data_IF_203532669836
#
_entry.id   IF_203532669836
#
_cell.length_a   1.000
_cell.length_b   1.000
_cell.length_c   1.000
_cell.angle_alpha   90.00
_cell.angle_beta   90.00
_cell.angle_gamma   90.00
#
_symmetry.space_group_name_H-M   'P 1'
#
loop_
_entity.id
_entity.type
_entity.pdbx_description
1 polymer ?
#
# COMPACT_ATOMS: atom_id res chain seq x y z
N UNK A 1 -28.93 51.10 -33.52
CA UNK A 1 -28.66 50.89 -33.01
C UNK A 1 -29.05 49.19 -32.85
N UNK A 2 -28.30 47.78 -33.04
CA UNK A 2 -28.87 46.55 -33.34
C UNK A 2 -27.15 45.90 -32.74
N UNK A 3 -27.51 45.11 -31.74
CA UNK A 3 -26.47 44.48 -31.10
C UNK A 3 -26.67 43.98 -30.07
N UNK A 4 -28.01 42.74 -30.05
CA UNK A 4 -28.54 42.04 -28.95
C UNK A 4 -29.31 41.12 -29.80
N UNK A 5 -29.02 40.61 -30.74
CA UNK A 5 -28.80 38.82 -31.50
C UNK A 5 -27.65 38.32 -31.48
N UNK A 6 -27.30 37.50 -30.93
CA UNK A 6 -26.16 36.16 -31.20
C UNK A 6 -25.75 35.70 -30.27
N UNK A 7 -26.80 35.15 -28.89
CA UNK A 7 -26.23 34.28 -28.19
C UNK A 7 -26.93 33.08 -28.13
N UNK A 8 -26.85 32.53 -29.08
CA UNK A 8 -27.06 30.92 -29.21
C UNK A 8 -27.18 30.17 -30.01
N UNK A 9 -24.72 30.01 -29.69
CA UNK A 9 -24.11 28.97 -29.97
C UNK A 9 -22.61 29.19 -29.46
N UNK A 10 -22.71 27.96 -29.35
CA UNK A 10 -21.30 27.79 -28.43
C UNK A 10 -21.08 27.71 -26.99
N UNK A 11 -21.56 26.08 -26.56
CA UNK A 11 -20.94 25.28 -25.59
C UNK A 11 -21.02 24.01 -25.36
N UNK A 12 -21.25 23.36 -26.53
CA UNK A 12 -21.27 21.99 -26.91
C UNK A 12 -20.06 21.26 -26.78
N UNK A 13 -18.98 21.02 -26.40
CA UNK A 13 -17.68 20.67 -26.61
C UNK A 13 -16.71 20.69 -25.39
N UNK A 14 -17.14 20.13 -23.94
CA UNK A 14 -15.96 20.18 -22.88
C UNK A 14 -16.96 18.83 -22.22
N UNK A 15 -17.29 18.10 -22.58
CA UNK A 15 -17.96 17.05 -21.68
C UNK A 15 -16.90 15.01 -22.63
N UNK A 16 -15.79 15.44 -22.30
CA UNK A 16 -15.39 14.25 -23.26
C UNK A 16 -13.27 14.18 -22.72
N UNK A 17 -13.22 15.33 -21.94
CA UNK A 17 -11.49 15.24 -20.87
C UNK A 17 -11.89 14.81 -19.64
N UNK A 18 -12.85 13.82 -19.00
CA UNK A 18 -12.25 13.19 -17.89
C UNK A 18 -10.83 12.40 -18.40
N UNK A 19 -9.63 12.55 -17.83
CA UNK A 19 -8.61 11.56 -17.64
C UNK A 19 -9.12 10.55 -17.45
N UNK A 20 -8.67 9.79 -18.04
CA UNK A 20 -9.40 8.00 -18.02
C UNK A 20 -8.20 7.86 -16.20
N UNK A 21 -8.93 8.01 -15.65
CA UNK A 21 -8.16 7.67 -14.31
C UNK A 21 -7.99 6.28 -13.68
N UNK A 22 -7.02 5.86 -14.36
CA UNK A 22 -6.27 4.12 -14.21
C UNK A 22 -7.15 3.61 -12.73
N UNK A 23 -7.73 2.73 -13.38
CA UNK A 23 -8.17 2.08 -12.26
C UNK A 23 -6.94 1.56 -11.38
N UNK A 24 -7.56 1.90 -10.13
CA UNK A 24 -6.37 1.73 -8.97
C UNK A 24 -6.80 -0.22 -8.75
N UNK A 25 -5.95 -0.41 -9.44
CA UNK A 25 -5.80 -2.40 -9.12
C UNK A 25 -5.56 -2.53 -7.61
N UNK A 26 -6.50 -2.65 -6.64
CA UNK A 26 -5.60 -3.27 -5.44
C UNK A 26 -4.18 -3.52 -5.64
N UNK A 27 -3.51 -3.17 -5.39
CA UNK A 27 -2.62 -3.28 -4.85
C UNK A 27 -2.19 -4.85 -4.29
N UNK A 28 -1.61 -5.91 -5.10
CA UNK A 28 -1.66 -7.17 -4.21
C UNK A 28 -0.81 -6.92 -3.32
N UNK A 29 -1.04 -7.06 -1.84
CA UNK A 29 -0.19 -7.35 -0.65
C UNK A 29 0.73 -8.73 -1.02
N UNK A 30 2.14 -8.54 -0.71
CA UNK A 30 3.07 -9.65 -0.72
C UNK A 30 2.45 -10.43 1.23
N UNK A 31 2.42 -11.50 1.77
CA UNK A 31 1.92 -11.91 2.87
C UNK A 31 3.17 -12.45 3.25
N UNK A 32 3.62 -11.81 4.21
CA UNK A 32 4.80 -12.74 4.90
C UNK A 32 5.15 -12.91 6.57
N UNK A 33 5.16 -14.60 6.81
CA UNK A 33 5.06 -15.07 8.10
C UNK A 33 6.28 -14.85 8.20
N UNK A 34 5.80 -13.92 9.99
CA UNK A 34 7.13 -13.53 10.92
C UNK A 34 7.12 -14.70 11.95
N UNK A 35 7.55 -15.90 12.52
CA UNK A 35 7.10 -16.83 13.18
C UNK A 35 8.45 -16.63 14.27
N UNK A 36 8.53 -16.24 15.29
CA UNK A 36 9.48 -15.91 16.13
C UNK A 36 8.89 -15.79 17.50
N UNK A 37 9.62 -17.07 18.90
CA UNK A 37 9.04 -17.21 20.13
C UNK A 37 9.20 -15.88 20.69
N UNK A 38 8.33 -15.25 20.90
CA UNK A 38 7.97 -13.46 21.15
C UNK A 38 7.47 -13.76 23.15
N UNK A 39 7.41 -15.48 23.44
CA UNK A 39 7.30 -15.98 24.32
C UNK A 39 7.93 -16.93 24.77
N UNK A 40 8.16 -17.37 25.71
CA UNK A 40 9.38 -18.74 26.25
C UNK A 40 10.39 -18.29 26.60
N UNK A 41 11.52 -19.55 26.33
CA UNK A 41 13.13 -19.35 26.91
C UNK A 41 13.62 -18.54 25.91
N UNK A 42 13.60 -18.73 24.63
CA UNK A 42 14.20 -18.10 23.60
C UNK A 42 13.85 -16.44 23.36
N UNK A 43 12.61 -16.39 23.98
CA UNK A 43 12.12 -14.59 23.77
C UNK A 43 13.27 -12.95 24.09
N UNK A 44 13.77 -13.70 24.85
CA UNK A 44 14.97 -12.78 24.98
C UNK A 44 15.97 -12.19 23.78
N UNK A 45 16.35 -13.40 23.12
CA UNK A 45 16.95 -13.09 21.93
C UNK A 45 16.27 -13.11 20.57
N UNK A 46 15.18 -13.81 20.84
CA UNK A 46 14.31 -13.95 19.57
C UNK A 46 12.96 -12.42 19.24
N UNK A 47 13.04 -11.74 20.49
CA UNK A 47 11.95 -10.31 20.09
C UNK A 47 13.03 -9.22 19.49
N UNK A 48 14.42 -9.04 19.66
CA UNK A 48 15.19 -8.54 19.25
C UNK A 48 15.75 -8.25 17.67
N UNK A 49 15.47 -10.25 17.39
CA UNK A 49 15.34 -10.35 15.80
C UNK A 49 13.89 -10.60 14.95
N UNK A 50 12.69 -10.55 15.76
CA UNK A 50 11.55 -9.64 15.30
C UNK A 50 11.29 -8.85 15.11
N UNK A 51 11.86 -7.61 16.02
CA UNK A 51 12.15 -5.96 15.85
C UNK A 51 12.92 -5.51 14.65
N UNK A 52 13.91 -6.03 14.49
CA UNK A 52 15.02 -5.90 13.27
C UNK A 52 14.24 -6.42 11.75
N UNK A 53 13.33 -7.59 12.04
CA UNK A 53 12.37 -8.38 10.81
C UNK A 53 11.50 -6.93 10.26
N UNK A 54 10.69 -6.62 11.21
CA UNK A 54 9.76 -5.60 11.15
C UNK A 54 10.25 -4.50 10.78
N UNK A 55 11.37 -3.97 11.23
CA UNK A 55 12.05 -2.76 10.72
C UNK A 55 12.70 -2.50 9.25
N UNK A 56 12.88 -4.18 8.98
CA UNK A 56 13.18 -4.15 7.29
C UNK A 56 12.35 -3.90 6.58
N UNK A 57 11.13 -4.27 7.00
CA UNK A 57 9.78 -4.61 5.88
C UNK A 57 9.42 -3.35 5.99
N UNK A 58 9.30 -2.38 7.13
CA UNK A 58 9.33 -1.13 7.14
C UNK A 58 10.10 -0.67 6.31
N UNK A 59 11.09 -0.69 5.81
CA UNK A 59 11.78 0.05 5.39
C UNK A 59 11.91 -0.48 3.60
N UNK A 60 11.71 -1.48 3.30
CA UNK A 60 11.30 -2.13 2.26
C UNK A 60 10.37 -1.74 1.85
N UNK A 61 8.70 -1.69 2.60
CA UNK A 61 7.93 -1.25 2.11
C UNK A 61 7.88 0.38 1.99
N UNK A 62 8.77 1.50 2.70
CA UNK A 62 8.95 2.67 2.50
C UNK A 62 9.71 2.87 0.69
N UNK A 63 10.56 2.09 0.34
CA UNK A 63 11.19 2.40 -1.27
C UNK A 63 10.49 2.05 -1.75
N UNK A 64 8.90 1.78 -1.73
CA UNK A 64 8.34 1.13 -2.41
C UNK A 64 7.61 -0.20 -3.23
N UNK A 65 8.59 -1.01 -1.59
CA UNK A 65 7.82 -2.68 -1.99
C UNK A 65 8.53 -3.61 -2.79
N UNK A 66 8.60 -4.28 -2.76
CA UNK A 66 9.04 -5.24 -4.15
C UNK A 66 7.89 -5.74 -5.06
N UNK A 67 8.23 -5.50 -5.95
CA UNK A 67 7.82 -5.12 -7.76
C UNK A 67 6.80 -4.61 -7.44
N UNK A 68 6.74 -2.79 -6.64
CA UNK A 68 5.85 -2.39 -6.39
C UNK A 68 4.69 -2.66 -6.06
N UNK A 69 4.65 -4.01 -4.63
CA UNK A 69 3.53 -4.68 -4.17
C UNK A 69 4.49 -4.21 -2.50
N UNK A 70 3.06 -3.66 -1.62
CA UNK A 70 3.50 -4.13 -0.28
C UNK A 70 4.04 -5.29 0.65
N UNK A 71 4.85 -5.40 1.37
CA UNK A 71 4.69 -6.66 2.53
C UNK A 71 4.04 -6.22 3.29
N UNK A 72 3.00 -7.26 3.52
CA UNK A 72 2.71 -7.73 4.85
C UNK A 72 3.02 -8.27 5.84
N UNK A 73 3.48 -7.87 6.84
CA UNK A 73 3.45 -9.08 8.12
C UNK A 73 2.71 -8.98 8.81
N UNK A 74 2.52 -10.87 9.13
CA UNK A 74 1.87 -11.48 10.02
C UNK A 74 2.77 -12.09 10.94
N UNK A 75 2.52 -11.76 11.79
CA UNK A 75 3.75 -12.16 12.96
C UNK A 75 2.69 -13.15 13.97
N UNK A 76 3.78 -14.24 14.43
CA UNK A 76 2.75 -15.08 14.82
C UNK A 76 3.70 -15.21 16.79
N UNK A 77 3.34 -15.93 17.43
CA UNK A 77 4.61 -16.00 18.52
C UNK A 77 4.44 -17.71 18.94
N UNK A 78 5.73 -18.29 18.12
CA UNK A 78 6.02 -19.25 18.28
C UNK A 78 5.79 -19.71 19.88
N UNK A 79 6.54 -19.21 21.03
CA UNK A 79 6.47 -19.51 22.32
C UNK A 79 7.24 -20.63 22.58
N UNK A 80 8.24 -21.01 21.91
CA UNK A 80 9.36 -21.65 22.29
C UNK A 80 8.85 -23.10 21.97
N UNK A 81 7.80 -23.69 21.80
CA UNK A 81 7.38 -24.94 21.43
C UNK A 81 7.30 -25.27 20.13
N UNK A 82 7.71 -26.48 19.96
CA UNK A 82 8.36 -26.98 18.51
C UNK A 82 6.72 -27.55 17.86
#
# INVERSE_FOLDING_TARGET
MKLLKNIKATIAVVAFSLPFMGQASAADEIKVGVLFSLTGGLSIVEKSLSDATLMAIDEINANGGVDGKMIKPIVEDGASDP
#
